data_IF_635898633891
#
_entry.id   IF_635898633891
#
_cell.length_a   1.000
_cell.length_b   1.000
_cell.length_c   1.000
_cell.angle_alpha   90.00
_cell.angle_beta   90.00
_cell.angle_gamma   90.00
#
_symmetry.space_group_name_H-M   'P 1'
#
loop_
_entity.id
_entity.type
_entity.pdbx_description
1 polymer ?
#
# COMPACT_ATOMS: atom_id res chain seq x y z
N UNK A 1 5.91 -14.96 9.46
CA UNK A 1 5.42 -13.58 9.44
C UNK A 1 4.51 -13.70 7.58
N UNK A 2 3.52 -13.37 7.12
CA UNK A 2 3.32 -13.87 6.21
C UNK A 2 2.62 -12.12 5.46
N UNK A 3 3.75 -11.92 5.17
CA UNK A 3 3.30 -10.59 4.52
C UNK A 3 2.19 -10.58 3.31
N UNK A 4 1.27 -9.82 3.13
CA UNK A 4 0.21 -9.73 2.52
C UNK A 4 0.51 -8.71 1.51
N UNK A 5 0.58 -8.50 0.09
CA UNK A 5 1.18 -7.55 -0.77
C UNK A 5 -0.68 -7.12 -1.45
N UNK A 6 -1.20 -6.17 -0.64
CA UNK A 6 -2.20 -5.53 -1.56
C UNK A 6 -1.88 -4.84 -2.99
N UNK A 7 -2.61 -5.00 -4.13
CA UNK A 7 -3.50 -4.03 -4.87
C UNK A 7 -3.97 -3.34 -4.92
N UNK A 8 -3.25 -2.07 -5.04
CA UNK A 8 -4.51 -0.66 -5.01
C UNK A 8 -4.25 -0.12 -6.69
N UNK A 9 -5.46 -0.34 -7.21
CA UNK A 9 -5.60 -0.05 -8.51
C UNK A 9 -6.62 1.83 -8.59
N UNK A 10 -6.22 2.12 -9.12
CA UNK A 10 -7.23 3.81 -9.71
C UNK A 10 -6.71 4.68 -8.30
N UNK A 11 -5.36 4.50 -8.46
CA UNK A 11 -4.61 5.54 -6.91
C UNK A 11 -4.68 7.05 -8.13
N UNK A 12 -5.29 8.03 -7.46
CA UNK A 12 -5.07 9.32 -8.16
C UNK A 12 -3.36 9.47 -8.32
N UNK A 13 -3.12 10.63 -8.94
CA UNK A 13 -1.53 11.06 -9.24
C UNK A 13 -1.05 11.72 -8.43
N UNK A 14 -2.11 12.51 -7.52
CA UNK A 14 -1.67 12.78 -6.23
C UNK A 14 -1.42 11.90 -5.23
N UNK A 15 -1.88 10.80 -5.18
CA UNK A 15 -1.38 9.51 -4.35
C UNK A 15 0.08 9.39 -4.05
N UNK A 16 0.68 9.47 -2.85
CA UNK A 16 2.30 9.72 -2.57
C UNK A 16 2.28 7.94 -1.64
N UNK A 17 3.12 7.55 -1.60
CA UNK A 17 3.27 6.89 -0.65
C UNK A 17 3.47 6.91 0.61
N UNK A 18 3.59 7.92 1.17
CA UNK A 18 3.06 8.46 2.49
C UNK A 18 1.56 8.77 2.67
N UNK A 19 0.59 8.94 1.88
CA UNK A 19 -0.96 8.80 1.61
C UNK A 19 -1.37 7.48 1.57
N UNK A 20 -0.53 6.36 1.25
CA UNK A 20 -1.12 5.04 1.43
C UNK A 20 -0.20 4.40 2.58
N UNK A 21 0.75 4.84 2.99
CA UNK A 21 1.45 4.49 4.26
C UNK A 21 0.26 4.75 5.39
N UNK A 22 0.15 6.12 5.49
CA UNK A 22 -1.17 6.72 6.74
C UNK A 22 -2.49 5.97 6.41
N UNK A 23 -2.81 5.91 5.00
CA UNK A 23 -4.07 5.18 5.14
C UNK A 23 -4.22 3.64 5.60
N UNK A 24 -2.75 3.08 5.37
CA UNK A 24 -2.49 1.41 5.52
C UNK A 24 -1.79 1.25 6.79
N UNK A 25 -1.45 2.57 7.63
CA UNK A 25 -0.59 2.35 8.76
C UNK A 25 -1.41 1.21 9.91
N UNK A 26 -2.54 1.43 9.98
CA UNK A 26 -3.31 0.74 10.68
C UNK A 26 -2.81 -0.83 10.61
N UNK A 27 -2.31 -1.12 9.27
CA UNK A 27 -2.37 -2.18 9.04
C UNK A 27 -0.83 -2.74 9.02
N UNK A 28 0.03 -1.77 9.15
CA UNK A 28 1.50 -2.03 9.07
C UNK A 28 2.09 -2.06 7.78
N UNK A 29 1.53 -1.08 6.88
CA UNK A 29 2.14 -0.84 5.61
C UNK A 29 3.65 -0.78 5.60
N UNK A 30 4.28 -1.57 4.74
CA UNK A 30 5.62 -1.46 4.22
C UNK A 30 5.74 -1.64 3.12
N UNK A 31 7.06 -1.35 2.45
CA UNK A 31 7.13 -1.62 1.12
C UNK A 31 6.21 -1.43 0.36
N UNK A 32 6.03 0.17 0.14
CA UNK A 32 5.13 0.74 -1.20
C UNK A 32 5.97 0.53 -2.53
N UNK A 33 4.99 0.60 -3.18
CA UNK A 33 5.61 0.40 -4.56
C UNK A 33 4.67 1.70 -5.53
N UNK A 34 4.75 2.09 -5.84
CA UNK A 34 3.98 2.75 -7.03
C UNK A 34 4.56 2.62 -8.47
N UNK A 35 3.70 2.66 -9.45
CA UNK A 35 3.85 2.64 -10.56
C UNK A 35 2.88 3.56 -10.89
N UNK A 36 3.76 4.80 -11.26
CA UNK A 36 3.68 5.95 -11.75
C UNK A 36 3.40 5.97 -13.79
N UNK A 37 2.24 6.01 -14.21
CA UNK A 37 1.78 6.10 -15.53
C UNK A 37 1.20 4.83 -15.73
N UNK A 38 0.74 3.95 -14.75
CA UNK A 38 -0.86 3.34 -15.09
C UNK A 38 -1.28 3.00 -13.93
N UNK A 39 -0.93 3.57 -12.97
CA UNK A 39 -2.59 4.43 -11.93
C UNK A 39 -2.43 3.53 -10.77
N UNK A 40 -1.92 2.76 -10.70
CA UNK A 40 -1.59 1.57 -9.46
C UNK A 40 -0.60 1.60 -8.73
N UNK A 41 -0.68 0.87 -7.61
CA UNK A 41 0.35 0.45 -6.30
C UNK A 41 0.24 -0.99 -6.15
N UNK A 42 1.52 -0.99 -5.99
CA UNK A 42 1.55 -2.17 -4.88
C UNK A 42 1.87 -1.99 -2.81
N UNK A 43 1.37 -2.52 -2.08
CA UNK A 43 1.86 -2.39 -1.10
C UNK A 43 1.45 -3.85 -0.01
N UNK A 44 2.97 -3.54 0.57
CA UNK A 44 3.22 -4.75 1.61
C UNK A 44 2.32 -4.84 2.92
N UNK A 45 2.19 -5.49 3.38
CA UNK A 45 0.51 -5.28 4.69
C UNK A 45 1.45 -6.38 5.88
N UNK A 46 1.35 -6.32 6.88
CA UNK A 46 1.68 -7.05 7.79
C UNK A 46 0.44 -7.90 7.95
N UNK A 47 0.15 -9.21 7.92
CA UNK A 47 -0.98 -10.01 8.00
C UNK A 47 -1.37 -10.14 9.26
N UNK A 48 -0.26 -10.18 10.41
CA UNK A 48 -0.35 -10.38 11.53
C UNK A 48 -1.21 -9.16 12.70
N UNK A 49 -1.23 -8.14 11.94
CA UNK A 49 -1.75 -6.94 12.42
C UNK A 49 -3.48 -7.23 11.82
N UNK A 50 -3.74 -7.88 11.36
CA UNK A 50 -5.71 -7.92 11.13
C UNK A 50 -6.05 -8.49 11.75
N UNK A 51 -5.95 -8.39 13.13
CA UNK A 51 -6.99 -9.54 14.36
C UNK A 51 -7.77 -8.52 14.02
#
# INVERSE_FOLDING_TARGET
MANKSLYVGNISYSATENSLKEAFSAYGASNIRIIEGRGFAFIDVDGDKME
#
